data_IF_646143798104
#
_entry.id   IF_646143798104
#
_cell.length_a   1.000
_cell.length_b   1.000
_cell.length_c   1.000
_cell.angle_alpha   90.00
_cell.angle_beta   90.00
_cell.angle_gamma   90.00
#
_symmetry.space_group_name_H-M   'P 1'
#
loop_
_entity.id
_entity.type
_entity.pdbx_description
1 polymer ?
#
# COMPACT_ATOMS: atom_id res chain seq x y z
N UNK A 1 -19.09 -1.73 -3.74
CA UNK A 1 -17.09 -1.74 -4.11
C UNK A 1 -16.77 -3.09 -4.54
N UNK A 2 -16.52 -4.11 -4.49
CA UNK A 2 -16.34 -4.73 -5.13
C UNK A 2 -16.02 -4.52 -6.93
N UNK A 3 -17.14 -4.36 -7.60
CA UNK A 3 -17.41 -4.38 -8.75
C UNK A 3 -16.46 -3.30 -9.33
N UNK A 4 -16.56 -1.98 -8.34
CA UNK A 4 -15.60 -1.02 -8.89
C UNK A 4 -14.00 -1.11 -8.30
N UNK A 5 -13.83 -1.44 -7.52
CA UNK A 5 -12.38 -2.39 -7.44
C UNK A 5 -11.71 -3.36 -8.33
N UNK A 6 -12.54 -4.13 -8.43
CA UNK A 6 -12.30 -4.92 -9.69
C UNK A 6 -12.10 -4.57 -11.21
N UNK A 7 -12.98 -3.77 -11.62
CA UNK A 7 -12.84 -2.35 -12.72
C UNK A 7 -11.48 -1.69 -12.69
N UNK A 8 -11.59 -1.31 -11.35
CA UNK A 8 -9.83 -0.71 -11.63
C UNK A 8 -8.61 -1.17 -11.49
N UNK A 9 -8.77 -2.82 -10.65
CA UNK A 9 -7.98 -3.31 -11.16
C UNK A 9 -7.83 -4.08 -12.56
N UNK A 10 -8.65 -3.97 -12.99
CA UNK A 10 -9.07 -4.84 -15.05
C UNK A 10 -8.21 -3.27 -15.45
N UNK A 11 -8.25 -2.01 -15.30
CA UNK A 11 -7.86 -1.26 -15.73
C UNK A 11 -6.57 -0.95 -15.67
N UNK A 12 -5.73 -1.03 -14.74
CA UNK A 12 -4.40 -1.02 -14.48
C UNK A 12 -4.03 -2.67 -14.71
N UNK A 13 -4.56 -3.63 -15.00
CA UNK A 13 -4.11 -4.49 -15.82
C UNK A 13 -3.68 -4.87 -17.31
N UNK A 14 -4.76 -3.94 -17.83
CA UNK A 14 -4.83 -3.36 -19.38
C UNK A 14 -3.36 -2.56 -19.62
N UNK A 15 -3.51 -1.93 -19.16
CA UNK A 15 -2.21 -0.74 -19.03
C UNK A 15 -1.19 -1.44 -19.10
N UNK A 16 -0.92 -2.23 -18.09
CA UNK A 16 0.30 -2.79 -17.52
C UNK A 16 0.85 -3.80 -18.80
N UNK A 17 -0.20 -4.56 -19.85
CA UNK A 17 0.28 -5.04 -20.68
C UNK A 17 0.36 -4.02 -21.88
N UNK A 18 -0.29 -3.05 -22.13
CA UNK A 18 -0.66 -2.49 -23.51
C UNK A 18 1.53 -1.83 -22.99
N UNK A 19 1.87 -1.30 -21.57
CA UNK A 19 2.75 -0.71 -21.39
C UNK A 19 4.34 -1.51 -21.79
N UNK A 20 3.97 -2.85 -21.52
CA UNK A 20 5.28 -4.05 -21.36
C UNK A 20 5.50 -4.69 -22.60
N UNK A 21 4.50 -4.70 -23.60
CA UNK A 21 3.89 -5.42 -24.89
C UNK A 21 3.77 -7.03 -25.01
N UNK A 22 4.38 -7.68 -23.67
CA UNK A 22 4.80 -9.00 -23.74
C UNK A 22 4.68 -9.14 -22.59
N UNK A 23 3.93 -10.17 -21.88
CA UNK A 23 3.43 -10.52 -20.63
C UNK A 23 4.19 -11.73 -20.29
N UNK A 24 5.58 -11.94 -19.37
CA UNK A 24 5.98 -13.07 -18.58
C UNK A 24 5.80 -13.45 -18.00
N UNK A 25 5.40 -14.55 -17.66
CA UNK A 25 4.76 -15.36 -15.94
C UNK A 25 5.78 -15.07 -14.76
N UNK A 26 7.02 -14.78 -15.25
CA UNK A 26 7.71 -14.60 -13.53
C UNK A 26 7.41 -13.15 -13.63
N UNK A 27 6.91 -12.17 -14.22
CA UNK A 27 6.25 -10.86 -13.41
C UNK A 27 4.92 -11.00 -12.49
N UNK A 28 4.64 -12.22 -12.67
CA UNK A 28 2.89 -12.33 -11.59
C UNK A 28 3.96 -13.87 -10.82
N UNK A 29 4.63 -13.36 -10.47
CA UNK A 29 5.05 -14.50 -9.15
C UNK A 29 4.01 -13.85 -7.68
N UNK A 30 4.21 -15.19 -6.87
CA UNK A 30 3.69 -14.87 -5.45
C UNK A 30 3.50 -14.27 -4.94
N UNK A 31 5.13 -13.53 -5.41
CA UNK A 31 5.49 -12.60 -4.62
C UNK A 31 4.72 -11.09 -4.79
N UNK A 32 4.10 -10.69 -5.62
CA UNK A 32 3.29 -9.47 -5.85
C UNK A 32 2.23 -9.54 -5.46
N UNK A 33 1.51 -10.79 -5.23
CA UNK A 33 0.88 -10.72 -4.32
C UNK A 33 0.79 -10.53 -2.65
N UNK A 34 2.03 -11.33 -2.59
CA UNK A 34 2.40 -10.86 -0.98
C UNK A 34 2.65 -9.45 -0.77
N UNK A 35 3.28 -8.62 -1.72
CA UNK A 35 3.38 -7.14 -1.87
C UNK A 35 1.97 -6.35 -1.77
N UNK A 36 1.31 -6.93 -2.29
CA UNK A 36 -0.02 -6.32 -2.77
C UNK A 36 -0.90 -6.04 -0.98
N UNK A 37 -0.75 -7.57 -0.54
CA UNK A 37 -1.30 -7.47 0.85
C UNK A 37 -0.50 -6.76 1.59
N UNK A 38 0.54 -7.03 2.11
CA UNK A 38 1.43 -5.98 2.80
C UNK A 38 1.08 -5.07 2.95
N UNK A 39 1.33 -3.97 1.34
CA UNK A 39 0.90 -2.57 1.48
C UNK A 39 -0.50 -2.05 2.13
N UNK A 40 -1.58 -3.23 1.87
CA UNK A 40 -2.64 -3.02 2.72
C UNK A 40 -2.71 -2.75 4.24
N UNK A 41 -1.78 -3.60 4.50
CA UNK A 41 -1.32 -4.46 5.97
C UNK A 41 -0.49 -3.16 6.86
N UNK A 42 0.60 -2.65 6.19
CA UNK A 42 1.21 -1.36 6.66
C UNK A 42 0.22 -0.29 6.31
N UNK A 43 -0.17 0.18 5.54
CA UNK A 43 -1.07 0.82 5.33
C UNK A 43 -2.28 1.44 5.78
N UNK A 44 -3.13 0.22 6.56
CA UNK A 44 -4.20 0.04 7.08
C UNK A 44 -5.43 -0.36 6.19
N UNK A 45 -6.05 -1.82 7.10
CA UNK A 45 -7.02 -2.10 6.22
C UNK A 45 -8.60 -1.34 6.28
N UNK A 46 -8.44 0.08 7.33
CA UNK A 46 -9.78 0.84 8.06
C UNK A 46 -9.82 1.81 6.75
N UNK A 47 -9.27 1.83 5.96
CA UNK A 47 -9.37 3.36 4.47
C UNK A 47 -8.43 2.74 3.42
N UNK A 48 -8.92 3.16 2.77
CA UNK A 48 -8.91 3.31 0.69
C UNK A 48 -7.75 3.88 0.62
N UNK A 49 -7.10 4.65 1.25
CA UNK A 49 -6.04 5.41 1.37
C UNK A 49 -5.03 4.36 2.34
N UNK A 50 -5.25 4.32 2.96
CA UNK A 50 -4.20 2.72 3.87
C UNK A 50 -2.83 1.70 2.59
N UNK A 51 -3.69 1.00 1.72
CA UNK A 51 -2.60 0.71 1.01
C UNK A 51 -2.20 1.74 0.18
N UNK A 52 -2.23 2.79 -0.04
CA UNK A 52 -1.83 3.68 -1.26
C UNK A 52 -0.44 4.01 -0.16
N UNK A 53 -0.84 4.66 1.26
CA UNK A 53 0.26 4.85 1.82
C UNK A 53 1.42 3.93 2.39
N UNK A 54 0.90 2.91 2.10
CA UNK A 54 2.09 1.58 2.13
C UNK A 54 2.67 0.92 1.00
N UNK A 55 2.48 1.73 -0.34
CA UNK A 55 2.94 1.71 -1.18
C UNK A 55 4.14 2.61 -1.34
N UNK A 56 3.78 3.91 -0.23
CA UNK A 56 4.90 4.94 -0.59
C UNK A 56 5.66 4.87 0.16
N UNK A 57 5.46 4.58 1.67
CA UNK A 57 6.28 4.27 2.75
C UNK A 57 7.41 3.06 1.98
N UNK A 58 7.05 1.88 1.60
CA UNK A 58 7.52 0.41 0.59
C UNK A 58 8.65 1.35 -0.28
N UNK A 59 8.10 2.59 -0.99
CA UNK A 59 9.32 2.36 -2.48
C UNK A 59 10.04 3.74 -1.84
N UNK A 60 9.45 5.07 -0.74
CA UNK A 60 10.55 5.55 -0.32
C UNK A 60 11.52 4.68 0.64
N UNK A 61 11.33 3.71 1.85
CA UNK A 61 12.42 2.74 1.98
C UNK A 61 13.46 2.05 1.27
N UNK A 62 13.14 1.90 0.23
CA UNK A 62 13.15 0.95 -0.82
C UNK A 62 14.32 1.61 -1.80
N UNK A 63 13.91 2.62 -2.38
CA UNK A 63 14.49 3.55 -2.98
C UNK A 63 15.80 4.20 -2.11
N UNK A 64 16.00 4.33 -0.61
CA UNK A 64 16.88 4.52 0.12
C UNK A 64 17.68 2.95 0.31
N UNK A 65 17.07 2.19 0.12
CA UNK A 65 17.73 1.04 0.10
C UNK A 65 19.01 0.36 -1.01
N UNK A 66 18.64 1.05 -1.76
CA UNK A 66 18.66 0.80 -3.39
C UNK A 66 20.23 0.53 -3.58
N UNK A 67 21.25 1.34 -2.76
CA UNK A 67 22.78 1.06 -2.62
C UNK A 67 22.86 -0.62 -2.26
N UNK A 68 21.93 -1.44 -1.18
CA UNK A 68 21.88 -2.45 -1.49
C UNK A 68 20.89 -3.66 -2.04
N UNK A 69 21.12 -3.39 -3.13
CA UNK A 69 20.39 -4.30 -3.90
C UNK A 69 19.43 -5.77 -3.31
N UNK A 70 20.75 -6.46 -2.77
CA UNK A 70 20.16 -7.87 -2.57
C UNK A 70 19.85 -7.94 -1.34
N UNK A 71 19.70 -7.04 -0.53
CA UNK A 71 18.91 -6.96 0.83
C UNK A 71 17.64 -6.91 0.72
N UNK A 72 16.92 -6.10 -0.33
CA UNK A 72 15.62 -5.81 -0.61
C UNK A 72 14.55 -6.31 0.04
N UNK A 73 14.59 -7.69 -0.12
CA UNK A 73 13.40 -8.74 0.27
C UNK A 73 13.69 -8.46 2.05
N UNK A 74 14.65 -8.53 2.68
CA UNK A 74 15.04 -8.96 3.91
C UNK A 74 14.52 -7.26 4.96
N UNK A 75 15.21 -6.14 3.86
CA UNK A 75 14.40 -5.06 4.01
C UNK A 75 12.73 -4.65 4.40
N UNK A 76 12.14 -5.68 3.10
CA UNK A 76 10.45 -5.36 2.89
C UNK A 76 10.19 -6.28 4.10
N UNK A 77 10.49 -7.50 4.40
CA UNK A 77 9.93 -8.65 5.57
C UNK A 77 10.32 -8.29 6.84
N UNK A 78 11.49 -7.27 7.11
CA UNK A 78 11.84 -6.57 8.03
C UNK A 78 10.85 -5.50 8.48
N UNK A 79 10.63 -4.90 7.59
CA UNK A 79 9.53 -3.41 7.63
C UNK A 79 8.36 -3.92 7.71
N UNK A 80 7.73 -5.18 6.79
CA UNK A 80 6.66 -5.71 7.41
C UNK A 80 6.32 -6.26 9.20
N UNK A 81 7.69 -7.07 9.33
CA UNK A 81 7.40 -7.43 11.01
C UNK A 81 7.56 -6.13 12.27
N UNK A 82 8.09 -5.43 11.93
CA UNK A 82 8.34 -4.05 12.61
C UNK A 82 6.71 -3.36 12.49
N UNK A 83 6.62 -3.21 11.54
CA UNK A 83 5.25 -2.40 11.51
C UNK A 83 3.71 -3.20 12.07
N UNK A 84 4.27 -4.37 12.15
CA UNK A 84 3.04 -5.38 12.67
C UNK A 84 3.51 -5.53 14.46
N UNK A 85 4.31 -5.47 15.04
CA UNK A 85 5.00 -5.27 16.58
C UNK A 85 4.52 -4.20 16.94
N UNK A 86 4.67 -3.42 16.22
CA UNK A 86 4.56 -1.29 16.90
C UNK A 86 3.58 -1.28 16.01
N UNK A 87 3.01 -1.48 15.27
CA UNK A 87 1.22 -0.87 14.56
C UNK A 87 0.66 -2.21 14.26
N UNK A 88 -0.02 -2.77 14.87
CA UNK A 88 -0.57 -3.79 14.09
C UNK A 88 -1.91 -3.84 13.15
N UNK A 89 -2.38 -2.35 13.50
CA UNK A 89 -3.20 -1.69 13.02
C UNK A 89 -2.58 -1.11 11.48
N UNK A 90 -1.81 -0.86 11.11
CA UNK A 90 -1.19 -0.38 9.97
C UNK A 90 -0.75 1.16 10.92
N UNK A 91 -0.47 1.96 9.63
CA UNK A 91 -0.20 3.49 9.90
C UNK A 91 -1.25 4.46 10.09
N UNK A 92 -2.84 4.08 8.76
CA UNK A 92 -3.82 4.95 8.79
C UNK A 92 -4.62 4.00 9.61
N UNK A 93 -4.59 4.12 11.25
CA UNK A 93 -5.56 3.52 12.17
C UNK A 93 -6.88 4.09 12.12
N UNK A 94 -8.09 3.27 12.45
CA UNK A 94 -9.25 4.17 12.40
C UNK A 94 -9.57 5.00 13.23
N UNK A 95 -8.81 5.23 14.39
CA UNK A 95 -8.66 6.10 15.67
C UNK A 95 -7.88 7.31 15.21
N UNK A 96 -6.83 7.23 13.92
CA UNK A 96 -6.52 8.71 13.17
C UNK A 96 -7.11 9.13 12.84
N UNK A 97 -8.09 8.60 11.93
CA UNK A 97 -8.90 8.85 10.60
C UNK A 97 -9.78 9.51 11.08
N UNK A 98 -11.02 9.04 12.43
CA UNK A 98 -11.70 9.44 13.61
C UNK A 98 -10.80 10.98 13.24
N UNK A 99 -9.71 10.73 14.21
CA UNK A 99 -9.73 12.35 15.07
C UNK A 99 -9.49 12.94 13.92
N UNK A 100 -8.79 12.72 13.00
CA UNK A 100 -8.25 13.78 12.08
C UNK A 100 -10.15 14.62 11.09
N UNK A 101 -10.82 13.45 10.65
CA UNK A 101 -12.28 14.24 10.77
C UNK A 101 -12.61 15.18 11.84
N UNK A 102 -12.86 14.90 12.99
CA UNK A 102 -13.05 15.66 13.77
C UNK A 102 -12.36 17.12 14.13
N UNK A 103 -10.78 17.13 13.29
CA UNK A 103 -10.07 17.78 13.45
C UNK A 103 -10.25 18.91 12.57
N UNK A 104 -10.44 18.54 11.51
CA UNK A 104 -11.14 19.34 10.00
C UNK A 104 -12.68 19.64 10.55
N UNK A 105 -13.59 18.95 10.77
CA UNK A 105 -14.79 19.72 10.96
C UNK A 105 -15.10 20.59 12.14
N UNK A 106 -13.60 20.96 12.65
CA UNK A 106 -13.63 22.00 13.65
C UNK A 106 -13.56 23.35 12.38
N UNK A 107 -13.60 23.52 11.12
CA UNK A 107 -13.07 24.58 10.11
C UNK A 107 -13.95 24.72 9.15
N UNK A 108 -15.20 24.13 9.63
CA UNK A 108 -16.17 23.91 8.55
C UNK A 108 -17.55 25.04 9.22
N UNK A 109 -17.50 26.11 9.38
CA UNK A 109 -18.73 27.03 10.43
C UNK A 109 -19.91 27.24 9.77
N UNK A 110 -20.49 26.84 9.01
CA UNK A 110 -21.04 26.87 7.50
C UNK A 110 -22.17 25.36 7.56
N UNK A 111 -23.23 25.25 8.51
CA UNK A 111 -24.79 25.21 9.02
C UNK A 111 -25.25 26.94 7.23
#
# INVERSE_FOLDING_TARGET
>A
VAAAAGALAALGGVLYAHHNTYVEPRNFDIMLGVHSLAYALIGGLGTVFGPLLGVLVDIGLLEGSRVFQGYRMIVFGGLVALLLVFRPRGLLDERTVIWLRRRLSSLTPWR
#
